data_IF_748290275820
#
_entry.id   IF_748290275820
#
_cell.length_a   1.000
_cell.length_b   1.000
_cell.length_c   1.000
_cell.angle_alpha   90.00
_cell.angle_beta   90.00
_cell.angle_gamma   90.00
#
_symmetry.space_group_name_H-M   'P 1'
#
loop_
_entity.id
_entity.type
_entity.pdbx_description
1 polymer ?
#
# COMPACT_ATOMS: atom_id res chain seq x y z
N UNK A 1 -21.17 -4.04 8.41
CA UNK A 1 -20.55 -4.51 7.56
C UNK A 1 -19.28 -4.77 8.15
N UNK A 2 -19.71 -6.30 8.39
CA UNK A 2 -18.29 -7.21 8.97
C UNK A 2 -17.37 -7.37 8.21
N UNK A 3 -16.40 -6.74 8.59
CA UNK A 3 -14.81 -6.42 8.08
C UNK A 3 -14.04 -7.71 8.47
N UNK A 4 -13.79 -8.86 7.18
CA UNK A 4 -12.45 -9.58 7.70
C UNK A 4 -11.30 -8.75 8.03
N UNK A 5 -10.80 -9.44 9.40
CA UNK A 5 -9.31 -8.56 9.45
C UNK A 5 -8.32 -9.75 8.98
N UNK A 6 -7.98 -9.36 7.61
CA UNK A 6 -7.31 -9.20 6.78
C UNK A 6 -5.62 -8.58 6.38
N UNK A 7 -5.00 -9.46 7.34
CA UNK A 7 -3.63 -9.26 7.75
C UNK A 7 -2.49 -8.72 6.37
N UNK A 8 -2.91 -7.76 5.13
CA UNK A 8 -2.52 -7.81 4.21
C UNK A 8 -2.33 -6.28 4.08
N UNK A 9 -0.93 -6.28 3.92
CA UNK A 9 -0.72 -4.29 3.55
C UNK A 9 -0.53 -4.40 2.39
N UNK A 10 -0.88 -3.24 1.50
CA UNK A 10 -1.09 -2.56 0.17
C UNK A 10 0.34 -1.59 0.30
N UNK A 11 1.69 -1.36 -0.26
CA UNK A 11 2.89 -0.70 -0.46
C UNK A 11 2.59 -0.07 -1.63
N UNK A 12 2.70 1.39 -1.63
CA UNK A 12 2.89 2.39 -2.39
C UNK A 12 3.86 2.76 -2.41
N UNK A 13 5.22 2.66 -3.51
CA UNK A 13 6.48 2.84 -3.12
C UNK A 13 6.92 3.98 -4.52
N UNK A 14 7.09 5.33 -4.22
CA UNK A 14 7.78 6.30 -4.73
C UNK A 14 6.78 6.57 -5.93
N UNK A 15 5.37 6.34 -5.92
CA UNK A 15 4.07 6.91 -6.80
C UNK A 15 4.13 8.62 -6.74
N UNK A 16 4.39 9.01 -7.84
CA UNK A 16 4.36 10.43 -8.20
C UNK A 16 2.86 10.79 -8.10
N UNK A 17 1.81 9.97 -8.99
CA UNK A 17 0.56 10.43 -9.23
C UNK A 17 -0.23 10.18 -7.98
N UNK A 18 -0.53 11.46 -7.35
CA UNK A 18 -1.09 11.67 -6.20
C UNK A 18 -2.94 10.95 -6.53
N UNK A 19 -3.20 11.47 -7.66
CA UNK A 19 -4.66 10.78 -8.17
C UNK A 19 -5.10 8.95 -8.24
N UNK A 20 -3.52 8.69 -8.44
CA UNK A 20 -3.36 7.36 -8.44
C UNK A 20 -3.67 6.43 -7.41
N UNK A 21 -2.97 7.27 -6.67
CA UNK A 21 -3.03 7.05 -5.19
C UNK A 21 -4.36 7.22 -4.44
N UNK A 22 -5.25 7.65 -4.52
CA UNK A 22 -6.42 8.29 -4.50
C UNK A 22 -7.66 6.36 -4.64
N UNK A 23 -7.00 7.12 -5.62
CA UNK A 23 -7.89 5.69 -7.04
C UNK A 23 -7.63 4.23 -6.61
N UNK A 24 -6.42 4.10 -5.85
CA UNK A 24 -6.15 2.78 -5.10
C UNK A 24 -6.61 2.50 -3.68
N UNK A 25 -7.06 3.70 -3.09
CA UNK A 25 -7.52 3.52 -1.62
C UNK A 25 -8.88 3.28 -1.82
N UNK A 26 -9.33 4.14 -2.77
CA UNK A 26 -10.92 3.33 -3.42
C UNK A 26 -11.05 1.82 -3.66
N UNK A 27 -10.42 1.22 -4.27
CA UNK A 27 -10.18 0.14 -4.54
C UNK A 27 -9.69 -0.84 -3.14
N UNK A 28 -9.05 -0.11 -2.53
CA UNK A 28 -8.49 -0.69 -1.31
C UNK A 28 -9.85 -0.73 -0.47
N UNK A 29 -10.60 -0.03 -0.10
CA UNK A 29 -11.78 0.24 0.81
C UNK A 29 -12.71 -0.76 0.09
N UNK A 30 -13.13 -0.99 -1.21
CA UNK A 30 -13.94 -1.76 -2.02
C UNK A 30 -13.61 -3.31 -1.25
N UNK A 31 -12.15 -3.30 -1.52
CA UNK A 31 -12.02 -4.59 -1.06
C UNK A 31 -11.91 -5.47 -0.37
N UNK A 32 -12.33 -4.32 0.57
CA UNK A 32 -11.96 -4.33 2.16
C UNK A 32 -10.42 -4.48 2.79
N UNK A 33 -9.47 -3.96 2.33
CA UNK A 33 -7.99 -3.75 2.67
C UNK A 33 -8.29 -2.81 3.75
N UNK A 34 -7.44 -2.84 4.85
CA UNK A 34 -7.62 -1.79 6.04
C UNK A 34 -6.11 -1.38 5.87
N UNK A 35 -5.14 -1.77 5.65
CA UNK A 35 -3.99 -1.40 6.09
C UNK A 35 -3.20 -0.86 4.43
N UNK A 36 -2.63 0.54 4.31
CA UNK A 36 -2.01 0.65 3.21
C UNK A 36 -0.68 1.80 3.54
N UNK A 37 0.66 1.31 2.98
CA UNK A 37 1.89 1.94 3.28
C UNK A 37 2.31 2.77 2.16
N UNK A 38 2.63 3.97 2.55
CA UNK A 38 3.15 5.36 1.36
C UNK A 38 4.51 5.02 1.74
N UNK A 39 5.40 4.57 0.98
CA UNK A 39 7.00 4.83 1.15
C UNK A 39 7.58 5.81 0.08
N UNK A 40 8.25 5.85 0.45
CA UNK A 40 9.72 7.20 -0.03
C UNK A 40 8.31 8.60 -0.24
N UNK A 41 8.46 9.19 -1.44
CA UNK A 41 7.54 10.17 -1.32
C UNK A 41 6.37 10.29 -1.68
N UNK A 42 5.76 8.65 -1.39
CA UNK A 42 4.41 8.34 -2.41
C UNK A 42 3.48 9.44 -1.13
N UNK A 43 2.68 10.33 -2.02
CA UNK A 43 1.12 10.55 -1.00
C UNK A 43 1.39 11.89 -0.01
N UNK A 44 2.65 11.73 0.84
CA UNK A 44 3.00 12.66 2.04
C UNK A 44 3.26 13.92 1.56
N UNK A 45 3.16 14.94 2.41
CA UNK A 45 3.91 16.00 2.65
C UNK A 45 4.01 16.62 4.39
N UNK A 46 4.22 17.85 4.23
CA UNK A 46 4.23 18.31 5.63
C UNK A 46 3.43 19.17 6.10
N UNK A 47 3.24 19.42 6.82
CA UNK A 47 2.40 20.39 7.90
C UNK A 47 3.20 21.67 8.24
N UNK A 48 2.61 22.82 8.90
CA UNK A 48 3.07 23.75 9.36
C UNK A 48 4.09 23.49 10.78
N UNK A 49 3.83 22.43 11.36
CA UNK A 49 4.72 21.49 12.40
C UNK A 49 6.13 20.87 11.98
N UNK A 50 6.06 20.59 10.80
CA UNK A 50 7.30 19.68 10.01
C UNK A 50 6.22 17.94 10.37
N UNK A 51 5.60 17.78 10.33
CA UNK A 51 4.86 17.08 10.99
C UNK A 51 4.35 15.79 9.60
N UNK A 52 5.09 14.61 9.09
CA UNK A 52 4.97 14.63 7.72
C UNK A 52 2.56 13.71 7.96
N UNK A 53 1.86 14.17 6.94
CA UNK A 53 0.90 14.15 6.97
C UNK A 53 0.66 13.58 5.59
N UNK A 54 -1.03 12.82 5.19
CA UNK A 54 -1.55 12.34 3.91
C UNK A 54 -1.52 14.31 2.86
N UNK A 55 -1.33 13.97 1.68
CA UNK A 55 -1.26 15.01 0.76
C UNK A 55 -2.87 15.09 0.64
N UNK A 56 -3.76 16.17 0.84
CA UNK A 56 -4.65 16.33 0.43
C UNK A 56 -5.11 16.69 -0.78
N UNK A 57 -4.69 16.78 -1.68
CA UNK A 57 -4.96 16.27 -3.06
C UNK A 57 -4.84 15.14 -3.90
N UNK A 58 -4.75 14.02 -2.64
CA UNK A 58 -5.43 12.23 -2.99
C UNK A 58 -6.49 12.64 -2.31
N UNK A 59 -7.53 13.26 -1.85
CA UNK A 59 -8.97 13.82 -1.40
C UNK A 59 -9.61 13.64 -2.77
N UNK A 60 -9.24 14.56 -4.02
CA UNK A 60 -9.82 14.43 -4.36
C UNK A 60 -10.37 13.51 -5.87
N UNK A 61 -9.39 12.36 -5.35
CA UNK A 61 -9.31 10.80 -6.34
C UNK A 61 -10.35 9.76 -4.90
N UNK A 62 -9.51 9.97 -4.10
CA UNK A 62 -10.16 8.74 -2.80
C UNK A 62 -11.56 8.62 -2.02
N UNK A 63 -12.34 10.18 -2.50
CA UNK A 63 -13.47 10.07 -2.19
C UNK A 63 -14.31 9.92 -0.88
N UNK A 64 -13.19 9.96 0.01
CA UNK A 64 -13.54 9.16 1.60
C UNK A 64 -13.30 8.01 1.80
N UNK A 65 -12.77 7.53 1.13
CA UNK A 65 -12.13 6.64 0.91
C UNK A 65 -11.22 5.98 1.89
N UNK A 66 -10.48 7.25 2.22
CA UNK A 66 -9.04 7.16 3.16
C UNK A 66 -9.05 6.84 4.68
N UNK A 67 -10.87 6.86 5.34
CA UNK A 67 -10.82 7.26 6.55
C UNK A 67 -11.07 5.63 6.60
N UNK A 68 -10.88 4.83 5.35
CA UNK A 68 -11.38 3.48 5.72
C UNK A 68 -10.04 2.61 6.17
N UNK A 69 -9.26 2.78 5.77
CA UNK A 69 -7.99 2.78 5.83
C UNK A 69 -6.77 3.68 6.95
N UNK A 70 -5.97 2.68 7.67
CA UNK A 70 -4.76 2.60 8.60
C UNK A 70 -3.78 2.73 7.58
N UNK A 71 -3.02 4.08 7.66
CA UNK A 71 -1.76 4.74 6.76
C UNK A 71 -0.74 5.06 7.41
N UNK A 72 0.32 3.72 6.79
CA UNK A 72 1.78 4.20 7.49
C UNK A 72 2.38 4.74 6.73
N UNK A 73 3.27 5.83 7.11
CA UNK A 73 4.36 6.22 6.24
C UNK A 73 5.67 5.62 6.59
N UNK A 74 6.66 5.27 5.89
CA UNK A 74 7.65 4.63 5.99
C UNK A 74 8.76 5.66 4.91
N UNK A 75 10.13 5.98 5.19
CA UNK A 75 11.05 6.94 4.09
C UNK A 75 11.41 6.04 3.09
N UNK A 76 11.49 5.41 3.38
CA UNK A 76 12.67 4.00 2.28
C UNK A 76 12.30 2.52 2.28
N UNK A 77 12.50 2.43 1.17
CA UNK A 77 12.03 0.78 0.90
C UNK A 77 12.96 -0.31 1.70
N UNK A 78 14.50 -0.04 2.22
CA UNK A 78 14.49 -1.00 3.44
C UNK A 78 14.00 -0.83 5.27
N UNK A 79 13.23 0.71 5.03
CA UNK A 79 12.30 0.79 6.35
C UNK A 79 11.33 -0.16 5.92
N UNK A 80 10.48 -0.40 4.58
CA UNK A 80 9.93 -1.46 4.23
C UNK A 80 10.06 -2.84 4.58
N UNK A 81 11.09 -3.30 3.99
CA UNK A 81 11.53 -4.28 4.17
C UNK A 81 12.13 -5.16 5.72
N UNK A 82 12.44 -3.86 7.02
CA UNK A 82 12.19 -3.82 7.93
C UNK A 82 10.54 -4.13 8.39
N UNK A 83 10.45 -3.45 8.18
CA UNK A 83 8.64 -3.77 8.48
C UNK A 83 8.03 -4.87 8.31
N UNK A 84 8.44 -5.26 7.42
CA UNK A 84 7.56 -6.78 6.84
C UNK A 84 8.11 -7.52 7.90
N UNK A 85 9.74 -7.72 8.25
CA UNK A 85 10.26 -8.60 8.88
C UNK A 85 10.11 -8.86 10.35
N UNK A 86 9.74 -7.74 10.78
CA UNK A 86 9.33 -7.65 12.07
C UNK A 86 8.33 -7.61 12.46
N UNK A 87 7.35 -7.76 11.45
CA UNK A 87 5.80 -8.01 11.54
C UNK A 87 5.61 -9.69 10.80
N UNK A 88 6.47 -10.44 10.61
CA UNK A 88 6.57 -11.61 9.91
C UNK A 88 5.50 -11.79 8.40
N UNK A 89 5.65 -10.69 7.78
CA UNK A 89 4.83 -10.46 6.59
C UNK A 89 6.21 -11.13 5.61
N UNK A 90 5.62 -11.97 4.29
CA UNK A 90 6.33 -11.93 3.39
C UNK A 90 6.04 -10.81 2.28
N UNK A 91 6.78 -10.34 2.15
CA UNK A 91 7.06 -9.02 0.70
C UNK A 91 6.96 -9.51 -0.87
N UNK A 92 5.75 -9.45 -1.21
CA UNK A 92 5.47 -9.66 -2.83
C UNK A 92 5.74 -7.86 -3.61
N UNK A 93 6.70 -8.17 -4.53
CA UNK A 93 6.69 -6.96 -5.35
C UNK A 93 6.03 -6.79 -6.70
N UNK A 94 5.50 -5.85 -7.29
CA UNK A 94 4.71 -6.23 -8.14
C UNK A 94 5.08 -5.23 -9.20
N UNK A 95 6.72 -5.71 -9.93
CA UNK A 95 7.44 -4.67 -11.22
C UNK A 95 7.34 -5.64 -11.98
N UNK A 96 8.07 -5.19 -13.75
CA UNK A 96 8.73 -5.68 -14.35
C UNK A 96 9.92 -5.80 -13.91
N UNK A 97 10.74 -6.99 -14.09
CA UNK A 97 11.78 -7.01 -14.17
C UNK A 97 12.47 -8.56 -14.38
N UNK A 98 13.62 -8.74 -14.31
CA UNK A 98 14.31 -9.70 -15.26
C UNK A 98 14.12 -11.50 -14.67
N UNK A 99 13.39 -11.37 -13.65
CA UNK A 99 13.47 -12.28 -12.75
C UNK A 99 12.23 -12.33 -11.98
N UNK A 100 10.96 -11.45 -12.43
CA UNK A 100 9.83 -11.31 -12.66
C UNK A 100 9.17 -12.85 -12.89
N UNK A 101 8.01 -13.31 -12.09
CA UNK A 101 7.09 -14.54 -12.84
C UNK A 101 5.56 -13.80 -12.95
N UNK A 102 5.05 -14.46 -13.89
CA UNK A 102 3.64 -13.98 -14.57
C UNK A 102 2.94 -14.39 -12.92
N UNK A 103 1.97 -13.23 -12.84
CA UNK A 103 0.57 -13.35 -12.20
C UNK A 103 -0.31 -14.59 -12.22
N UNK A 104 0.08 -15.39 -13.34
CA UNK A 104 -0.85 -16.19 -13.45
C UNK A 104 -0.32 -17.94 -13.33
N UNK A 105 0.88 -17.71 -13.48
CA UNK A 105 2.35 -18.54 -12.37
C UNK A 105 2.33 -18.53 -10.98
N UNK A 106 2.34 -17.56 -10.71
CA UNK A 106 2.10 -16.85 -9.01
C UNK A 106 1.11 -17.32 -8.33
N UNK A 107 -0.05 -17.10 -9.17
CA UNK A 107 -1.09 -17.82 -8.55
C UNK A 107 -1.12 -19.67 -8.52
N UNK A 108 -0.77 -20.21 -9.67
CA UNK A 108 -0.52 -21.85 -9.37
C UNK A 108 0.14 -21.98 -8.63
N UNK A 109 1.33 -21.54 -8.59
CA UNK A 109 2.64 -21.85 -7.56
C UNK A 109 2.02 -21.83 -6.17
N UNK A 110 1.02 -21.05 -5.95
CA UNK A 110 0.48 -20.83 -4.71
C UNK A 110 -0.79 -21.88 -3.91
N UNK A 111 -1.25 -22.62 -5.12
CA UNK A 111 -2.56 -23.19 -4.97
C UNK A 111 -1.81 -24.64 -4.17
N UNK A 112 -0.70 -24.62 -5.20
CA UNK A 112 -0.36 -26.37 -4.87
C UNK A 112 0.51 -26.75 -3.22
N UNK A 113 0.50 -25.62 -2.59
CA UNK A 113 0.93 -25.35 -1.82
C UNK A 113 0.47 -25.03 -0.45
N UNK A 114 -0.93 -25.32 -0.81
CA UNK A 114 -2.44 -25.82 0.54
C UNK A 114 -2.67 -27.39 0.29
#
# INVERSE_FOLDING_TARGET
MFRRNLNIYIALENIRSLFNIGAVFRTCSFFGFTHVILVGYSGKTKNTKNKTILNKEILKSSLGSEKDLQITFLETANDLVKFCKENGLNLISIEQGLTSIELTEFIELNKSKK
#
